data_IF_700166923664
#
_entry.id   IF_700166923664
#
_cell.length_a   1.000
_cell.length_b   1.000
_cell.length_c   1.000
_cell.angle_alpha   90.00
_cell.angle_beta   90.00
_cell.angle_gamma   90.00
#
_symmetry.space_group_name_H-M   'P 1'
#
loop_
_entity.id
_entity.type
_entity.pdbx_description
1 polymer ?
#
# COMPACT_ATOMS: atom_id res chain seq x y z
N UNK A 1 -38.06 -24.17 -4.14
CA UNK A 1 -37.30 -23.82 -4.84
C UNK A 1 -37.22 -22.12 -4.15
N UNK A 2 -35.63 -22.42 -4.28
CA UNK A 2 -35.02 -20.88 -3.67
C UNK A 2 -35.69 -19.69 -4.03
N UNK A 3 -36.10 -18.85 -3.87
CA UNK A 3 -35.90 -16.91 -4.53
C UNK A 3 -34.41 -17.07 -4.97
N UNK A 4 -34.66 -16.33 -6.47
CA UNK A 4 -33.51 -16.39 -6.85
C UNK A 4 -32.67 -15.18 -5.74
N UNK A 5 -31.61 -15.52 -5.68
CA UNK A 5 -30.68 -14.10 -4.71
C UNK A 5 -30.61 -13.05 -5.44
N UNK A 6 -31.20 -11.86 -5.10
CA UNK A 6 -30.67 -10.86 -5.58
C UNK A 6 -29.59 -10.48 -6.53
N UNK A 7 -29.27 -9.54 -6.99
CA UNK A 7 -28.15 -9.73 -8.04
C UNK A 7 -27.56 -8.60 -6.92
N UNK A 8 -26.34 -8.77 -6.83
CA UNK A 8 -25.69 -7.55 -5.49
C UNK A 8 -25.12 -6.27 -6.87
N UNK A 9 -25.07 -5.58 -6.24
CA UNK A 9 -24.42 -3.98 -6.67
C UNK A 9 -22.61 -4.26 -6.99
N UNK A 10 -22.46 -4.04 -8.58
CA UNK A 10 -21.47 -3.92 -8.63
C UNK A 10 -20.99 -2.50 -9.18
N UNK A 11 -19.69 -2.32 -8.27
CA UNK A 11 -19.28 -0.90 -8.32
C UNK A 11 -18.76 0.04 -9.59
N UNK A 12 -19.51 1.13 -9.95
CA UNK A 12 -19.19 1.52 -11.17
C UNK A 12 -18.03 2.56 -10.96
N UNK A 13 -17.16 2.75 -9.78
CA UNK A 13 -16.20 3.13 -9.33
C UNK A 13 -15.22 2.85 -8.65
N UNK A 14 -13.71 2.76 -8.77
CA UNK A 14 -12.85 2.12 -8.14
C UNK A 14 -13.37 2.07 -6.27
N UNK A 15 -13.89 1.71 -5.88
CA UNK A 15 -14.44 1.43 -4.56
C UNK A 15 -13.19 1.27 -3.42
N UNK A 16 -12.52 2.02 -2.61
CA UNK A 16 -11.37 1.49 -1.95
C UNK A 16 -11.89 1.91 -0.33
N UNK A 17 -11.98 0.84 0.01
CA UNK A 17 -11.61 0.82 1.85
C UNK A 17 -10.72 0.44 2.72
N UNK A 18 -10.35 1.53 3.89
CA UNK A 18 -9.49 1.32 4.81
C UNK A 18 -10.15 0.17 5.78
N UNK A 19 -9.41 -0.80 5.85
CA UNK A 19 -10.33 -2.28 6.86
C UNK A 19 -8.98 -2.40 8.18
N UNK A 20 -9.89 -2.16 9.76
CA UNK A 20 -8.90 -2.17 10.75
C UNK A 20 -9.46 -3.28 11.97
N UNK A 21 -8.74 -3.38 12.79
CA UNK A 21 -9.67 -3.34 14.17
C UNK A 21 -9.17 -2.78 15.06
N UNK A 22 -10.24 -2.17 16.30
CA UNK A 22 -9.95 -0.99 16.77
C UNK A 22 -8.96 -1.28 17.84
N UNK A 23 -8.44 0.31 18.73
CA UNK A 23 -7.06 0.11 19.53
C UNK A 23 -7.44 -0.99 20.68
N UNK A 24 -5.87 -1.24 21.03
CA UNK A 24 -5.91 -2.65 21.45
C UNK A 24 -6.87 -4.29 21.47
N UNK A 25 -7.70 -3.72 20.43
CA UNK A 25 -8.24 -4.82 19.52
C UNK A 25 -7.83 -6.00 19.14
N UNK A 26 -7.58 -7.60 19.59
CA UNK A 26 -6.68 -8.37 18.94
C UNK A 26 -7.85 -9.34 18.00
N UNK A 27 -9.18 -9.22 17.91
CA UNK A 27 -10.41 -9.89 17.51
C UNK A 27 -10.02 -9.06 15.61
N UNK A 28 -9.45 -9.86 14.74
CA UNK A 28 -9.45 -9.80 13.39
C UNK A 28 -9.68 -10.59 12.41
N UNK A 29 -10.59 -12.03 13.27
CA UNK A 29 -11.43 -12.92 12.13
C UNK A 29 -12.66 -12.31 11.94
N UNK A 30 -13.14 -11.70 12.48
CA UNK A 30 -14.56 -10.77 11.60
C UNK A 30 -14.17 -9.97 10.36
N UNK A 31 -13.11 -8.97 10.87
CA UNK A 31 -12.74 -8.09 9.88
C UNK A 31 -11.75 -8.44 8.69
N UNK A 32 -11.12 -9.86 8.83
CA UNK A 32 -10.30 -10.27 7.95
C UNK A 32 -11.49 -11.61 7.14
N UNK A 33 -12.85 -11.50 7.19
CA UNK A 33 -14.00 -12.23 6.40
C UNK A 33 -14.43 -11.07 5.69
N UNK A 34 -14.39 -9.76 6.31
CA UNK A 34 -15.49 -8.82 5.52
C UNK A 34 -14.76 -8.23 4.45
N UNK A 35 -13.00 -7.96 4.64
CA UNK A 35 -12.00 -7.55 3.58
C UNK A 35 -12.44 -8.81 2.59
N UNK A 36 -12.32 -10.07 2.47
CA UNK A 36 -12.23 -10.98 1.93
C UNK A 36 -13.57 -10.89 1.16
N UNK A 37 -14.57 -10.66 1.69
CA UNK A 37 -16.20 -10.55 1.23
C UNK A 37 -15.92 -9.05 0.11
N UNK A 38 -15.53 -8.06 0.69
CA UNK A 38 -15.00 -6.37 -0.42
C UNK A 38 -14.74 -6.86 -1.08
N UNK A 39 -13.18 -7.62 -0.91
CA UNK A 39 -12.28 -7.60 -2.33
C UNK A 39 -13.35 -8.56 -3.42
N UNK A 40 -14.44 -9.46 -3.43
CA UNK A 40 -14.44 -10.77 -4.01
C UNK A 40 -15.83 -9.65 -4.76
N UNK A 41 -16.33 -8.73 -4.53
CA UNK A 41 -17.09 -7.88 -4.71
C UNK A 41 -16.75 -6.39 -5.63
N UNK A 42 -15.20 -6.76 -5.62
CA UNK A 42 -14.69 -5.65 -6.68
C UNK A 42 -13.96 -4.40 -5.93
N UNK A 43 -14.12 -4.57 -4.77
CA UNK A 43 -13.48 -3.19 -3.34
C UNK A 43 -12.11 -3.32 -3.82
N UNK A 44 -11.00 -2.20 -3.83
CA UNK A 44 -9.81 -2.30 -3.37
C UNK A 44 -9.40 -2.25 -1.63
N UNK A 45 -8.85 -3.04 -1.12
CA UNK A 45 -8.62 -2.90 0.86
C UNK A 45 -7.65 -2.89 0.87
N UNK A 46 -7.14 -1.64 1.74
CA UNK A 46 -5.87 -1.41 2.20
C UNK A 46 -6.08 -1.83 3.93
N UNK A 47 -5.63 -3.47 4.11
CA UNK A 47 -6.00 -3.11 5.75
C UNK A 47 -4.86 -3.63 6.33
N UNK A 48 -4.83 -2.99 7.31
CA UNK A 48 -4.33 -2.44 8.34
C UNK A 48 -3.86 -3.16 9.61
N UNK A 49 -5.31 -4.24 9.22
CA UNK A 49 -4.49 -5.44 10.81
C UNK A 49 -5.39 -5.24 12.20
N UNK A 50 -4.88 -5.12 12.80
CA UNK A 50 -5.29 -4.78 14.27
C UNK A 50 -4.65 -3.86 15.28
N UNK A 51 -5.08 -3.52 16.65
CA UNK A 51 -4.62 -2.78 17.61
C UNK A 51 -4.31 -1.48 16.80
N UNK A 52 -5.07 -1.07 16.28
CA UNK A 52 -5.12 0.44 15.16
C UNK A 52 -5.50 1.42 16.02
N UNK A 53 -5.27 2.92 15.88
CA UNK A 53 -5.56 4.01 16.66
C UNK A 53 -6.45 4.79 15.70
N UNK A 54 -6.90 5.77 15.91
CA UNK A 54 -7.91 6.63 15.40
C UNK A 54 -7.12 7.06 14.08
N UNK A 55 -6.06 7.53 14.89
CA UNK A 55 -4.94 8.67 14.05
C UNK A 55 -4.23 7.83 12.84
N UNK A 56 -3.77 6.40 12.99
CA UNK A 56 -3.76 5.57 12.11
C UNK A 56 -4.63 5.09 10.92
N UNK A 57 -6.02 4.90 11.54
CA UNK A 57 -6.63 4.71 10.32
C UNK A 57 -7.08 5.82 10.16
N UNK A 58 -7.24 7.52 9.67
CA UNK A 58 -7.28 8.54 9.40
C UNK A 58 -6.43 9.01 8.58
N UNK A 59 -5.22 8.80 9.25
CA UNK A 59 -4.11 8.83 8.39
C UNK A 59 -4.16 8.33 6.81
N UNK A 60 -4.41 6.86 7.47
CA UNK A 60 -4.35 6.04 5.92
C UNK A 60 -5.14 5.78 5.25
N UNK A 61 -6.42 6.46 5.75
CA UNK A 61 -8.09 7.16 5.04
C UNK A 61 -7.46 8.18 4.07
N UNK A 62 -6.59 9.04 4.40
CA UNK A 62 -6.60 10.42 3.50
C UNK A 62 -5.27 10.39 2.83
N UNK A 63 -4.08 9.21 2.57
CA UNK A 63 -3.36 9.17 2.51
C UNK A 63 -3.54 8.23 1.26
N UNK A 64 -4.60 7.15 1.16
CA UNK A 64 -5.05 6.27 0.37
C UNK A 64 -6.28 6.72 -0.42
N UNK A 65 -6.79 7.78 -0.10
CA UNK A 65 -7.74 8.74 -1.00
C UNK A 65 -9.45 7.84 -1.07
N UNK A 66 -9.36 6.75 0.40
CA UNK A 66 -10.90 6.11 0.22
C UNK A 66 -11.85 6.50 0.36
N UNK A 67 -12.86 5.89 -0.19
CA UNK A 67 -14.40 6.26 0.18
C UNK A 67 -14.89 5.61 1.72
N UNK A 68 -14.87 4.68 1.80
CA UNK A 68 -14.57 4.05 3.20
C UNK A 68 -13.82 3.52 4.01
N UNK A 69 -14.28 3.36 5.30
CA UNK A 69 -13.50 2.84 6.23
C UNK A 69 -14.06 2.04 6.89
N UNK A 70 -13.91 0.91 7.62
CA UNK A 70 -14.54 -0.49 7.80
C UNK A 70 -13.88 -0.96 9.26
N UNK A 71 -14.31 -0.65 10.46
CA UNK A 71 -13.34 -0.94 11.64
C UNK A 71 -14.50 -2.01 12.31
N UNK A 72 -14.03 -3.12 13.30
CA UNK A 72 -14.18 -4.08 13.74
C UNK A 72 -13.91 -3.67 15.33
N UNK A 73 -14.61 -3.88 16.45
CA UNK A 73 -14.22 -3.37 17.67
C UNK A 73 -14.90 -4.57 18.95
N UNK A 74 -14.76 -5.14 19.01
CA UNK A 74 -14.89 -6.14 20.15
C UNK A 74 -14.49 -5.62 21.61
N UNK A 75 -13.55 -5.19 21.66
CA UNK A 75 -13.17 -4.28 23.42
C UNK A 75 -13.89 -3.47 24.09
N UNK A 76 -14.90 -3.09 23.65
CA UNK A 76 -15.60 -1.59 23.94
C UNK A 76 -14.97 -0.31 23.78
N UNK A 77 -15.59 0.58 24.49
CA UNK A 77 -15.15 2.04 23.84
C UNK A 77 -15.55 2.41 22.99
N UNK A 78 -16.24 1.74 22.22
CA UNK A 78 -16.21 1.54 20.29
C UNK A 78 -17.41 3.01 19.92
N UNK A 79 -18.06 3.33 21.32
CA UNK A 79 -18.87 4.99 21.24
C UNK A 79 -17.73 6.19 21.26
N UNK A 80 -16.89 5.89 22.13
CA UNK A 80 -16.01 7.36 21.75
C UNK A 80 -15.02 6.59 20.53
N UNK A 81 -14.10 5.93 20.32
CA UNK A 81 -13.33 5.80 19.13
C UNK A 81 -14.00 6.16 17.73
N UNK A 82 -15.44 5.56 17.46
CA UNK A 82 -16.54 5.79 16.18
C UNK A 82 -16.37 7.56 16.22
N UNK A 83 -17.42 8.07 17.12
CA UNK A 83 -16.88 9.87 17.36
C UNK A 83 -15.95 9.72 16.71
N UNK A 84 -14.47 9.88 17.48
CA UNK A 84 -13.76 10.49 17.70
C UNK A 84 -13.11 10.31 16.11
N UNK A 85 -13.01 9.09 15.59
CA UNK A 85 -12.91 8.71 14.16
C UNK A 85 -13.99 9.71 13.17
N UNK A 86 -14.85 9.49 13.44
CA UNK A 86 -15.84 10.44 12.36
C UNK A 86 -15.43 12.12 12.57
N UNK A 87 -15.26 12.85 13.84
CA UNK A 87 -14.64 14.04 13.66
C UNK A 87 -13.39 14.17 13.45
N UNK A 88 -12.45 13.65 13.52
CA UNK A 88 -10.97 13.55 13.07
C UNK A 88 -10.96 13.41 11.56
N UNK A 89 -11.88 12.72 11.20
CA UNK A 89 -11.71 12.86 9.49
C UNK A 89 -12.45 14.25 8.86
N UNK A 90 -13.43 14.78 9.59
CA UNK A 90 -14.14 15.88 9.32
C UNK A 90 -13.20 16.98 9.50
N UNK A 91 -12.13 17.28 10.23
CA UNK A 91 -11.44 17.73 11.33
C UNK A 91 -10.23 17.90 10.07
N UNK A 92 -10.09 17.35 9.42
CA UNK A 92 -8.31 16.79 8.55
C UNK A 92 -9.43 17.03 7.26
N UNK A 93 -10.35 17.22 6.68
CA UNK A 93 -11.31 17.52 5.46
C UNK A 93 -11.26 16.46 4.94
N UNK A 94 -11.32 15.10 5.63
CA UNK A 94 -11.65 13.79 4.74
C UNK A 94 -13.46 13.52 5.56
N UNK A 95 -14.00 14.66 5.62
CA UNK A 95 -15.62 14.36 6.05
C UNK A 95 -16.72 13.58 4.97
N UNK A 96 -15.74 13.42 3.73
CA UNK A 96 -16.58 12.73 2.48
C UNK A 96 -16.57 11.02 2.90
N UNK A 97 -15.88 10.17 3.45
CA UNK A 97 -15.10 9.06 4.07
C UNK A 97 -16.43 8.81 4.59
N UNK A 98 -16.44 7.41 4.49
CA UNK A 98 -18.09 6.88 5.10
C UNK A 98 -17.30 6.19 6.29
N UNK A 99 -17.96 5.81 7.75
CA UNK A 99 -17.29 5.34 8.57
C UNK A 99 -18.72 3.93 8.83
N UNK A 100 -18.05 2.96 8.77
CA UNK A 100 -18.75 1.46 9.03
C UNK A 100 -18.00 0.68 10.20
N UNK A 101 -18.71 0.29 10.65
CA UNK A 101 -18.37 -0.39 12.20
C UNK A 101 -19.31 -2.03 12.54
N UNK A 102 -18.70 -2.52 13.07
CA UNK A 102 -19.35 -4.17 13.58
C UNK A 102 -18.56 -4.82 14.63
N UNK A 103 -19.21 -4.72 15.70
CA UNK A 103 -18.52 -5.70 16.96
C UNK A 103 -19.31 -6.49 17.68
N UNK A 104 -20.10 -7.20 16.75
CA UNK A 104 -21.54 -8.36 17.50
C UNK A 104 -22.36 -7.91 18.05
N UNK A 105 -22.41 -8.60 19.73
CA UNK A 105 -23.26 -8.00 20.65
C UNK A 105 -22.24 -6.80 21.83
N UNK A 106 -21.73 -6.69 21.42
CA UNK A 106 -21.03 -5.59 22.04
C UNK A 106 -20.80 -4.38 22.26
N UNK A 107 -22.04 -3.90 20.97
CA UNK A 107 -22.35 -2.87 20.78
C UNK A 107 -23.82 -2.69 20.67
N UNK A 108 -24.56 -1.84 21.66
CA UNK A 108 -26.10 -2.25 21.74
C UNK A 108 -26.84 -1.50 21.13
N UNK A 109 -28.14 -1.77 20.57
CA UNK A 109 -29.10 -0.88 19.81
C UNK A 109 -28.76 0.76 20.10
N UNK A 110 -28.85 0.83 21.10
CA UNK A 110 -28.46 2.20 21.95
C UNK A 110 -27.96 3.44 21.41
N UNK A 111 -26.31 2.07 21.28
CA UNK A 111 -25.36 2.68 21.36
C UNK A 111 -24.97 3.40 19.40
N UNK A 112 -25.89 2.09 18.77
CA UNK A 112 -25.82 2.18 17.34
C UNK A 112 -26.69 3.62 17.17
N UNK A 113 -27.88 3.77 17.62
CA UNK A 113 -28.34 4.84 17.28
C UNK A 113 -27.56 6.09 17.33
N UNK A 114 -27.07 6.43 18.58
CA UNK A 114 -25.67 7.62 18.67
C UNK A 114 -24.75 7.13 17.90
N UNK A 115 -24.10 6.22 17.59
CA UNK A 115 -23.25 6.19 16.73
C UNK A 115 -23.74 6.87 14.96
N UNK A 116 -25.13 6.27 14.74
CA UNK A 116 -25.86 6.85 13.72
C UNK A 116 -25.73 8.70 13.36
N UNK A 117 -26.16 8.53 14.74
CA UNK A 117 -26.38 10.41 15.06
C UNK A 117 -24.85 11.42 14.86
N UNK A 118 -23.76 10.12 14.51
CA UNK A 118 -22.72 11.14 14.70
C UNK A 118 -22.28 11.02 12.78
N UNK A 119 -22.14 10.10 12.52
CA UNK A 119 -22.23 9.79 11.10
C UNK A 119 -21.76 7.99 11.03
N UNK A 120 -21.75 7.39 11.59
CA UNK A 120 -21.31 6.06 12.06
C UNK A 120 -22.26 4.81 11.64
N UNK A 121 -22.44 4.10 10.35
CA UNK A 121 -22.99 3.01 10.01
C UNK A 121 -22.33 1.50 10.58
N UNK A 122 -23.24 1.19 11.43
CA UNK A 122 -23.05 -0.04 12.56
C UNK A 122 -24.15 -0.94 12.50
N UNK A 123 -23.32 -2.35 12.27
CA UNK A 123 -23.76 -3.66 11.65
C UNK A 123 -24.29 -4.39 13.22
N UNK A 124 -25.46 -4.30 13.38
CA UNK A 124 -25.92 -5.38 14.40
C UNK A 124 -26.19 -6.89 13.86
N UNK A 125 -25.64 -7.92 14.98
CA UNK A 125 -25.94 -8.72 14.74
C UNK A 125 -27.42 -9.53 13.97
N UNK A 126 -28.75 -8.70 14.54
CA UNK A 126 -29.43 -8.94 13.41
C UNK A 126 -29.68 -8.38 12.06
N UNK A 127 -28.73 -7.64 11.76
CA UNK A 127 -28.55 -7.03 9.97
C UNK A 127 -27.66 -8.35 9.69
N UNK A 128 -26.86 -9.02 10.31
CA UNK A 128 -26.06 -10.38 9.87
C UNK A 128 -26.85 -11.52 9.29
N UNK A 129 -28.22 -11.79 10.61
CA UNK A 129 -29.17 -12.20 10.19
C UNK A 129 -29.84 -11.75 9.22
N UNK A 130 -30.39 -10.88 9.39
CA UNK A 130 -31.26 -10.02 8.40
C UNK A 130 -30.70 -10.22 6.89
N UNK A 131 -30.13 -9.68 6.71
CA UNK A 131 -28.71 -9.20 5.48
C UNK A 131 -27.83 -10.27 5.04
N UNK A 132 -27.22 -11.20 6.17
CA UNK A 132 -26.43 -12.10 5.57
C UNK A 132 -25.20 -11.67 5.13
N UNK A 133 -23.94 -11.74 5.61
CA UNK A 133 -22.76 -11.11 4.92
C UNK A 133 -22.51 -11.10 3.87
N UNK A 134 -22.92 -11.04 2.98
CA UNK A 134 -22.78 -10.61 1.76
C UNK A 134 -23.86 -10.10 1.45
N UNK A 135 -25.16 -9.44 2.02
CA UNK A 135 -25.77 -8.52 2.08
C UNK A 135 -25.51 -7.40 2.84
N UNK A 136 -24.70 -7.11 3.86
CA UNK A 136 -23.84 -6.41 4.64
C UNK A 136 -22.71 -5.71 3.80
N UNK A 137 -22.09 -6.41 2.95
CA UNK A 137 -20.80 -5.98 2.22
C UNK A 137 -21.66 -5.18 0.78
N UNK A 138 -22.27 -5.94 0.29
CA UNK A 138 -23.21 -5.18 -0.69
C UNK A 138 -23.94 -3.97 -0.41
N UNK A 139 -24.65 -3.47 1.00
CA UNK A 139 -24.84 -2.40 1.35
C UNK A 139 -23.70 -1.25 1.72
N UNK A 140 -21.97 -1.87 2.28
CA UNK A 140 -21.16 -1.28 2.41
C UNK A 140 -20.50 -0.48 0.67
N UNK A 141 -20.38 -1.16 -0.35
CA UNK A 141 -20.19 -1.10 -1.80
C UNK A 141 -21.06 -0.04 -2.18
N UNK A 142 -21.97 -0.40 -2.26
CA UNK A 142 -23.06 0.25 -2.81
C UNK A 142 -23.38 1.61 -2.47
N UNK A 143 -22.75 1.89 -0.85
CA UNK A 143 -22.82 3.33 -0.23
C UNK A 143 -21.74 4.24 -0.94
N UNK A 144 -20.64 3.37 -0.36
CA UNK A 144 -19.21 3.92 -0.82
C UNK A 144 -18.84 4.24 -2.20
N UNK A 145 -19.65 3.62 -3.30
CA UNK A 145 -19.60 3.77 -4.88
C UNK A 145 -20.00 5.38 -5.60
N UNK A 146 -18.81 6.23 -4.81
CA UNK A 146 -18.66 7.28 -5.53
C UNK A 146 -17.49 7.75 -6.46
N UNK A 147 -17.28 8.94 -7.31
CA UNK A 147 -16.50 8.82 -8.12
C UNK A 147 -15.46 10.25 -7.80
N UNK A 148 -14.37 9.66 -6.55
CA UNK A 148 -13.26 10.53 -6.33
C UNK A 148 -12.34 11.01 -7.11
N UNK A 149 -12.35 10.40 -8.15
CA UNK A 149 -11.22 11.07 -9.64
C UNK A 149 -11.57 12.10 -10.24
N UNK A 150 -11.67 13.24 -9.42
CA UNK A 150 -12.22 14.39 -10.01
C UNK A 150 -11.50 15.25 -8.70
N UNK A 151 -11.63 16.78 -9.19
CA UNK A 151 -11.34 18.12 -8.04
C UNK A 151 -9.90 17.82 -7.36
N UNK A 152 -8.91 17.79 -8.06
CA UNK A 152 -7.28 17.69 -7.52
C UNK A 152 -7.17 18.97 -8.01
N UNK A 153 -6.29 19.60 -7.31
CA UNK A 153 -5.65 20.90 -7.03
C UNK A 153 -4.43 20.85 -7.34
N UNK A 154 -3.74 21.50 -8.35
CA UNK A 154 -2.15 21.51 -7.82
C UNK A 154 -1.38 22.10 -7.36
N UNK A 155 -2.31 23.50 -7.11
CA UNK A 155 -1.61 24.34 -5.93
C UNK A 155 -1.44 23.56 -4.05
N UNK A 156 -2.61 22.85 -3.96
CA UNK A 156 -2.33 22.44 -2.58
C UNK A 156 -1.52 21.44 -3.18
N UNK A 157 -0.87 20.52 -4.15
CA UNK A 157 0.06 19.63 -4.51
C UNK A 157 1.30 20.43 -4.01
N UNK A 158 1.57 21.58 -4.93
CA UNK A 158 3.14 21.95 -4.50
C UNK A 158 2.79 22.54 -3.27
N UNK A 159 2.24 22.90 -2.48
CA UNK A 159 2.06 23.37 -1.13
C UNK A 159 2.37 22.25 -0.54
N UNK A 160 2.41 21.30 -0.42
CA UNK A 160 2.87 19.53 0.14
C UNK A 160 1.93 19.41 0.63
N UNK A 161 0.36 19.41 0.48
CA UNK A 161 -0.85 19.26 0.77
C UNK A 161 -0.60 17.69 0.73
N UNK A 162 -1.05 16.95 1.98
CA UNK A 162 -0.72 15.38 1.89
C UNK A 162 -2.38 14.91 1.11
N UNK A 163 -3.43 15.59 1.31
CA UNK A 163 -4.73 15.20 1.14
C UNK A 163 -4.92 15.48 -0.38
N UNK A 164 -4.08 16.37 -1.02
CA UNK A 164 -4.05 17.34 -2.68
C UNK A 164 -3.12 16.11 -3.17
N UNK A 165 -2.44 15.80 -2.88
CA UNK A 165 -1.31 14.34 -3.44
C UNK A 165 -2.12 13.52 -3.36
N UNK A 166 -2.84 12.86 -2.41
CA UNK A 166 -3.71 11.62 -2.26
C UNK A 166 -4.74 11.56 -3.66
N UNK A 167 -5.50 12.80 -3.55
CA UNK A 167 -6.58 12.74 -4.64
C UNK A 167 -5.69 13.19 -5.57
N UNK A 168 -4.69 13.70 -6.08
CA UNK A 168 -4.08 14.20 -7.72
C UNK A 168 -3.63 12.56 -7.99
N UNK A 169 -3.23 11.76 -6.99
CA UNK A 169 -2.71 10.35 -7.16
C UNK A 169 -4.29 9.59 -7.55
N UNK A 170 -5.52 10.18 -6.98
CA UNK A 170 -6.49 9.21 -7.11
C UNK A 170 -7.03 9.43 -8.72
N UNK A 171 -6.67 10.95 -9.13
CA UNK A 171 -7.21 11.51 -10.58
C UNK A 171 -6.42 10.94 -11.73
N UNK A 172 -4.98 11.06 -11.12
CA UNK A 172 -4.08 10.51 -12.19
C UNK A 172 -4.27 8.87 -12.18
N UNK A 173 -4.07 7.89 -11.26
CA UNK A 173 -4.75 6.53 -11.77
C UNK A 173 -5.92 6.37 -12.58
N UNK A 174 -6.72 7.39 -12.29
CA UNK A 174 -7.77 7.40 -13.52
C UNK A 174 -8.03 7.09 -15.06
N UNK A 175 -6.91 7.95 -15.48
CA UNK A 175 -6.20 8.42 -16.90
C UNK A 175 -7.56 9.21 -17.33
N UNK A 176 -8.17 9.91 -16.61
CA UNK A 176 -9.16 10.57 -17.17
C UNK A 176 -8.97 12.14 -17.38
N UNK A 177 -8.12 12.85 -17.14
CA UNK A 177 -7.63 13.86 -16.87
C UNK A 177 -5.94 14.64 -17.13
N UNK A 178 -5.85 14.03 -18.47
CA UNK A 178 -4.61 14.27 -19.43
C UNK A 178 -4.10 15.98 -18.91
N UNK A 179 -5.17 16.86 -18.84
CA UNK A 179 -4.66 18.45 -18.87
C UNK A 179 -3.81 18.29 -17.48
N UNK A 180 -4.54 17.99 -16.31
CA UNK A 180 -3.92 18.16 -15.07
C UNK A 180 -2.69 16.87 -14.61
N UNK A 181 -2.59 15.54 -15.67
CA UNK A 181 -1.40 15.23 -15.88
C UNK A 181 -0.28 16.46 -16.14
N UNK A 182 -0.52 16.70 -17.25
CA UNK A 182 0.92 17.68 -17.77
C UNK A 182 1.36 18.42 -16.96
N UNK A 183 -0.11 19.27 -16.27
CA UNK A 183 0.82 20.19 -15.31
C UNK A 183 1.64 19.96 -14.11
N UNK A 184 1.04 18.71 -13.81
CA UNK A 184 1.73 17.97 -13.22
C UNK A 184 3.09 17.74 -13.31
N UNK A 185 3.37 17.19 -14.35
CA UNK A 185 4.73 16.77 -14.96
C UNK A 185 5.30 18.04 -15.18
N UNK A 186 4.98 19.19 -15.32
CA UNK A 186 5.69 20.25 -16.03
C UNK A 186 6.28 20.77 -14.61
N UNK A 187 5.36 20.91 -13.46
CA UNK A 187 5.53 21.41 -11.99
C UNK A 187 6.74 20.38 -11.92
N UNK A 188 7.06 19.00 -11.81
CA UNK A 188 8.01 17.97 -11.41
C UNK A 188 9.09 18.07 -12.13
N UNK A 189 9.17 18.73 -13.79
CA UNK A 189 10.36 19.25 -14.59
C UNK A 189 11.41 19.98 -13.60
N UNK A 190 10.99 20.81 -12.69
CA UNK A 190 11.86 21.73 -12.30
C UNK A 190 12.52 21.29 -10.89
N UNK A 191 12.35 19.98 -10.47
CA UNK A 191 12.57 19.58 -9.30
C UNK A 191 13.47 18.31 -9.24
N UNK A 192 14.45 17.92 -9.12
CA UNK A 192 15.52 16.45 -9.38
C UNK A 192 15.10 15.82 -8.20
N UNK A 193 14.32 15.18 -7.76
CA UNK A 193 13.98 13.95 -6.82
C UNK A 193 14.26 13.16 -7.39
N UNK A 194 15.27 12.02 -6.44
CA UNK A 194 15.25 10.56 -6.61
C UNK A 194 13.94 9.56 -6.98
N UNK A 195 14.26 8.67 -8.00
CA UNK A 195 13.25 7.81 -7.50
C UNK A 195 14.12 6.23 -7.25
N UNK A 196 13.77 5.77 -6.04
CA UNK A 196 14.06 4.06 -6.07
C UNK A 196 12.86 3.49 -6.61
N UNK A 197 13.56 2.32 -7.22
CA UNK A 197 12.38 1.09 -7.10
C UNK A 197 12.73 0.11 -6.65
N UNK A 198 11.90 -0.65 -5.80
CA UNK A 198 11.50 -1.67 -4.89
C UNK A 198 11.42 -2.88 -6.09
N UNK A 199 12.15 -3.99 -6.48
CA UNK A 199 10.86 -4.92 -7.25
C UNK A 199 11.68 -6.11 -6.73
N UNK A 200 11.34 -7.63 -7.09
CA UNK A 200 11.52 -9.02 -6.37
C UNK A 200 10.48 -9.80 -6.66
N UNK A 201 11.35 -11.03 -5.88
CA UNK A 201 10.08 -12.25 -6.11
C UNK A 201 8.97 -12.05 -5.08
N UNK A 202 7.68 -12.69 -5.02
CA UNK A 202 6.54 -12.45 -3.76
C UNK A 202 7.34 -13.35 -2.69
N UNK A 203 6.97 -12.78 -1.78
CA UNK A 203 6.86 -12.99 -0.65
C UNK A 203 8.79 -12.81 -0.18
N UNK A 204 9.66 -11.86 -0.65
CA UNK A 204 10.83 -11.99 -0.35
C UNK A 204 11.29 -10.93 0.43
N UNK A 205 10.28 -9.97 0.91
CA UNK A 205 10.03 -9.63 2.02
C UNK A 205 10.48 -8.10 1.63
N UNK A 206 9.86 -7.56 0.56
CA UNK A 206 10.19 -5.96 -0.03
C UNK A 206 9.61 -4.99 0.93
N UNK A 207 8.70 -5.26 1.14
CA UNK A 207 7.75 -3.54 2.14
C UNK A 207 8.80 -4.07 3.10
N UNK A 208 8.31 -4.99 3.77
CA UNK A 208 9.47 -4.90 5.22
C UNK A 208 10.54 -4.80 5.26
N UNK A 209 11.66 -4.57 4.02
CA UNK A 209 12.95 -3.98 3.61
C UNK A 209 12.86 -2.39 3.59
N UNK A 210 11.73 -2.37 2.91
CA UNK A 210 11.17 -0.77 2.56
C UNK A 210 10.94 -0.02 4.06
N UNK A 211 10.38 -0.62 4.93
CA UNK A 211 10.05 -0.34 6.00
C UNK A 211 11.42 0.05 6.95
N UNK A 212 12.00 -1.03 6.67
CA UNK A 212 13.94 -0.65 7.64
C UNK A 212 14.39 0.11 6.91
N UNK A 213 14.17 0.22 5.62
CA UNK A 213 14.73 1.70 4.65
C UNK A 213 14.81 2.94 5.39
N UNK A 214 13.29 2.67 4.95
CA UNK A 214 13.06 4.18 5.59
C UNK A 214 13.01 4.56 7.46
N UNK A 215 12.92 3.64 7.85
CA UNK A 215 13.38 3.84 9.17
C UNK A 215 14.83 4.85 9.27
N UNK A 216 15.66 4.14 8.94
CA UNK A 216 17.16 4.13 8.13
C UNK A 216 17.43 5.46 8.08
N UNK A 217 16.85 6.39 7.22
CA UNK A 217 16.60 7.33 6.54
C UNK A 217 16.07 8.37 7.19
N UNK A 218 14.97 8.08 8.10
CA UNK A 218 14.55 8.89 8.99
C UNK A 218 15.27 8.56 10.13
N UNK A 219 16.09 7.78 10.84
CA UNK A 219 17.33 8.17 11.83
C UNK A 219 17.94 9.13 11.76
N UNK A 220 18.84 8.65 9.81
CA UNK A 220 20.23 9.32 9.72
C UNK A 220 19.71 10.49 9.38
N UNK A 221 18.67 11.21 8.96
CA UNK A 221 18.42 12.39 8.16
C UNK A 221 17.54 13.38 9.67
N UNK A 222 17.24 12.32 10.64
CA UNK A 222 17.01 13.53 11.87
C UNK A 222 15.34 13.54 12.00
N UNK A 223 14.61 13.17 10.69
CA UNK A 223 13.14 13.60 10.20
C UNK A 223 13.21 14.19 9.40
N UNK A 224 14.64 14.90 8.76
CA UNK A 224 13.88 15.99 7.78
C UNK A 224 13.78 15.63 6.28
N UNK A 225 14.53 14.20 6.19
CA UNK A 225 14.18 14.20 4.79
C UNK A 225 12.56 13.25 4.65
N UNK A 226 11.99 13.88 3.52
CA UNK A 226 10.06 13.63 2.92
C UNK A 226 10.32 12.64 2.11
N UNK A 227 9.64 10.99 2.34
CA UNK A 227 9.55 10.20 1.72
C UNK A 227 8.35 10.01 1.01
N UNK A 228 7.91 9.88 -0.19
CA UNK A 228 7.01 9.15 -0.11
C UNK A 228 6.94 7.87 -0.95
N UNK A 229 6.16 6.77 -1.05
CA UNK A 229 5.94 5.74 -1.03
C UNK A 229 4.82 5.00 -1.57
N UNK A 230 5.31 4.54 -2.81
CA UNK A 230 4.08 4.01 -4.29
C UNK A 230 3.90 2.92 -3.84
N UNK A 231 3.14 2.34 -3.10
CA UNK A 231 3.84 0.48 -3.17
C UNK A 231 2.74 -0.11 -3.86
N UNK A 232 3.04 -0.89 -4.66
CA UNK A 232 2.09 -1.67 -5.89
C UNK A 232 1.75 -3.07 -5.60
N UNK A 233 0.40 -3.77 -5.38
CA UNK A 233 -0.34 -4.38 -5.02
C UNK A 233 -1.08 -5.27 -6.38
N UNK A 234 -0.93 -6.47 -6.65
CA UNK A 234 -1.13 -7.06 -7.78
C UNK A 234 -3.08 -7.46 -7.60
N UNK A 235 -4.18 -6.61 -8.70
CA UNK A 235 -5.10 -6.89 -8.93
C UNK A 235 -6.10 -7.90 -9.05
N UNK A 236 -6.86 -8.89 -8.33
CA UNK A 236 -7.63 -9.95 -8.63
C UNK A 236 -8.20 -10.04 -10.12
N UNK A 237 -7.62 -11.51 -10.66
CA UNK A 237 -7.99 -11.58 -12.23
C UNK A 237 -9.39 -11.80 -12.24
N UNK A 238 -9.92 -12.33 -10.82
CA UNK A 238 -11.23 -12.86 -10.99
C UNK A 238 -12.29 -11.70 -9.83
N UNK A 239 -13.19 -11.08 -10.18
CA UNK A 239 -13.71 -10.15 -9.06
C UNK A 239 -13.33 -8.64 -9.50
N UNK A 240 -12.28 -8.44 -9.67
CA UNK A 240 -11.53 -6.92 -10.29
C UNK A 240 -11.02 -5.85 -8.72
N UNK A 241 -11.19 -6.68 -7.69
CA UNK A 241 -10.63 -6.42 -6.25
C UNK A 241 -9.32 -6.37 -6.05
N UNK A 242 -8.89 -5.52 -5.07
CA UNK A 242 -7.44 -5.66 -4.68
C UNK A 242 -7.38 -5.88 -2.96
N UNK A 243 -6.02 -6.57 -2.61
CA UNK A 243 -6.02 -6.69 -1.57
C UNK A 243 -4.79 -5.82 -1.49
N UNK A 244 -4.30 -4.60 -0.63
CA UNK A 244 -3.44 -3.88 -0.83
C UNK A 244 -3.06 -4.48 0.44
N UNK A 245 -1.88 -5.30 0.57
CA UNK A 245 -1.25 -5.33 1.57
C UNK A 245 -0.02 -5.53 2.22
N UNK A 246 0.44 -4.49 1.57
CA UNK A 246 2.12 -3.86 1.89
C UNK A 246 2.22 -2.60 2.95
N UNK A 247 0.82 -1.64 3.10
CA UNK A 247 0.71 -0.97 4.26
C UNK A 247 0.93 -1.55 5.58
N UNK A 248 0.18 -2.85 5.72
CA UNK A 248 0.36 -3.83 7.36
C UNK A 248 1.56 -3.86 7.32
N UNK A 249 2.96 -3.72 7.01
CA UNK A 249 4.11 -4.48 7.09
C UNK A 249 4.91 -3.29 7.32
N UNK A 250 4.07 -1.93 7.52
CA UNK A 250 5.17 -0.64 7.24
C UNK A 250 4.95 0.05 8.71
N UNK A 251 5.24 -0.15 9.81
CA UNK A 251 5.95 0.55 11.13
C UNK A 251 6.44 2.06 11.40
N UNK A 252 7.18 2.29 9.73
CA UNK A 252 7.65 3.46 9.76
C UNK A 252 7.06 5.08 9.54
N UNK A 253 5.83 5.09 9.08
CA UNK A 253 5.27 5.76 8.50
C UNK A 253 4.75 7.11 9.34
N UNK A 254 5.79 7.98 9.58
CA UNK A 254 5.31 8.74 10.42
C UNK A 254 4.67 10.14 9.41
N UNK A 255 3.20 10.83 9.64
CA UNK A 255 2.58 11.60 8.80
C UNK A 255 3.68 12.75 9.07
N UNK A 256 3.02 13.19 8.07
CA UNK A 256 4.00 14.70 7.27
C UNK A 256 5.43 14.58 7.05
N UNK A 257 5.82 13.34 7.00
CA UNK A 257 7.42 12.68 6.87
C UNK A 257 7.20 12.25 6.22
N UNK A 258 6.60 10.87 6.19
CA UNK A 258 6.18 9.91 5.85
C UNK A 258 4.98 9.33 4.62
N UNK A 259 4.46 9.98 3.31
CA UNK A 259 3.28 9.82 2.41
C UNK A 259 3.42 8.23 1.91
N UNK A 260 2.38 7.32 2.24
CA UNK A 260 2.20 5.98 1.95
C UNK A 260 1.13 5.84 0.93
N UNK A 261 1.24 5.60 -0.20
CA UNK A 261 -0.05 5.17 -1.19
C UNK A 261 -0.06 3.97 -2.20
N UNK A 262 -1.09 2.99 -1.58
CA UNK A 262 -1.17 1.37 -1.91
C UNK A 262 -1.96 1.81 -3.28
N UNK A 263 -1.45 1.19 -4.12
CA UNK A 263 -1.39 1.48 -5.72
C UNK A 263 -2.55 -0.22 -6.32
N UNK A 264 -3.27 -0.11 -7.06
CA UNK A 264 -3.70 -1.52 -7.74
C UNK A 264 -3.25 -1.54 -9.36
N UNK A 265 -2.63 -2.48 -9.69
CA UNK A 265 -2.19 -2.89 -11.08
C UNK A 265 -3.35 -2.69 -11.89
N UNK A 266 -4.57 -2.74 -11.62
CA UNK A 266 -5.91 -2.55 -12.61
C UNK A 266 -5.60 -3.47 -14.11
N UNK A 267 -4.87 -3.77 -14.57
CA UNK A 267 -4.60 -4.81 -15.44
C UNK A 267 -4.20 -5.98 -15.07
N UNK A 268 -4.41 -6.89 -15.80
CA UNK A 268 -3.83 -8.31 -15.94
C UNK A 268 -2.54 -8.77 -16.11
N UNK A 269 -1.97 -9.08 -15.61
CA UNK A 269 -0.55 -9.19 -16.23
C UNK A 269 0.52 -7.71 -16.08
N UNK A 270 0.15 -6.53 -15.73
CA UNK A 270 0.64 -5.47 -15.81
C UNK A 270 1.28 -5.76 -14.15
N UNK A 271 2.69 -5.00 -14.13
CA UNK A 271 3.62 -5.04 -12.92
C UNK A 271 3.28 -3.94 -12.46
N UNK A 272 3.06 -2.72 -13.41
CA UNK A 272 2.59 -0.87 -12.97
C UNK A 272 1.20 -1.06 -13.11
N UNK A 273 0.48 0.02 -12.86
CA UNK A 273 -0.28 0.73 -12.94
C UNK A 273 -0.11 2.03 -14.57
N UNK A 274 -0.94 1.92 -15.41
CA UNK A 274 -0.52 2.43 -16.61
C UNK A 274 -0.15 4.36 -16.29
N UNK A 275 -0.62 5.13 -15.02
CA UNK A 275 -0.33 6.46 -14.83
C UNK A 275 0.78 6.55 -13.59
N UNK A 276 1.60 5.65 -13.71
CA UNK A 276 2.82 5.06 -13.00
C UNK A 276 3.88 6.81 -12.82
N UNK A 277 4.33 7.46 -14.09
CA UNK A 277 4.94 8.49 -14.14
C UNK A 277 4.35 9.43 -14.04
N UNK A 278 3.22 9.84 -13.88
CA UNK A 278 2.22 10.68 -13.81
C UNK A 278 2.31 10.78 -11.83
N UNK A 279 1.93 9.61 -11.29
CA UNK A 279 2.07 9.87 -10.30
C UNK A 279 3.30 10.02 -9.01
N UNK A 280 4.29 9.58 -9.58
CA UNK A 280 5.91 9.99 -9.47
C UNK A 280 5.76 11.06 -9.74
N UNK A 281 5.80 12.02 -10.82
CA UNK A 281 6.15 13.33 -10.93
C UNK A 281 4.97 14.20 -9.79
N UNK A 282 3.89 13.56 -9.03
CA UNK A 282 3.23 14.22 -8.53
C UNK A 282 3.50 14.40 -7.39
N UNK A 283 4.73 13.16 -6.38
CA UNK A 283 5.16 12.95 -5.51
C UNK A 283 6.17 13.87 -5.44
N UNK A 284 6.78 14.24 -6.37
CA UNK A 284 8.09 15.23 -7.28
C UNK A 284 7.55 16.62 -6.50
N UNK A 285 6.11 17.06 -7.14
CA UNK A 285 5.75 17.98 -7.53
C UNK A 285 5.93 18.33 -5.94
N UNK A 286 5.69 17.53 -4.78
CA UNK A 286 4.49 17.85 -3.60
C UNK A 286 5.61 17.82 -2.75
N UNK A 287 7.20 18.17 -3.03
CA UNK A 287 8.63 18.51 -2.06
C UNK A 287 8.76 17.45 -1.54
N UNK A 288 8.28 16.28 -1.93
CA UNK A 288 9.22 15.12 -1.28
C UNK A 288 10.60 14.93 -1.87
N UNK A 289 11.47 14.55 -1.03
CA UNK A 289 12.92 14.32 -1.27
C UNK A 289 13.36 13.34 -1.68
N UNK A 290 12.79 12.35 -1.47
CA UNK A 290 12.87 11.02 -2.41
C UNK A 290 11.73 10.10 -2.53
N UNK A 291 11.32 9.83 -3.51
CA UNK A 291 10.11 8.91 -3.77
C UNK A 291 10.51 6.81 -4.04
N UNK A 292 9.89 6.44 -3.05
CA UNK A 292 9.98 4.66 -3.31
C UNK A 292 8.61 3.83 -4.00
N UNK A 293 8.71 3.66 -5.12
CA UNK A 293 7.89 2.83 -5.91
C UNK A 293 8.30 1.52 -5.72
N UNK A 294 7.40 0.42 -4.92
CA UNK A 294 7.54 -0.85 -4.92
C UNK A 294 6.85 -1.57 -5.87
N UNK A 295 7.02 -2.74 -6.63
CA UNK A 295 6.22 -3.79 -7.12
C UNK A 295 5.85 -4.52 -6.70
N UNK A 296 4.29 -5.52 -6.89
CA UNK A 296 4.24 -6.70 -6.85
C UNK A 296 5.32 -7.67 -6.88
N UNK A 297 5.04 -8.70 -6.14
CA UNK A 297 5.51 -10.07 -6.56
C UNK A 297 5.74 -10.25 -8.35
N UNK A 298 7.27 -10.01 -8.39
CA UNK A 298 7.43 -10.46 -10.15
C UNK A 298 8.06 -11.67 -10.35
N UNK A 299 7.78 -12.26 -11.52
CA UNK A 299 8.42 -13.06 -12.05
C UNK A 299 10.03 -13.04 -12.22
N UNK A 300 10.52 -14.25 -13.05
CA UNK A 300 11.93 -13.51 -13.24
C UNK A 300 12.43 -13.20 -14.61
N UNK A 301 10.93 -12.70 -15.52
CA UNK A 301 11.58 -11.67 -16.94
C UNK A 301 10.93 -10.99 -16.61
N UNK A 302 10.47 -10.48 -15.64
CA UNK A 302 10.09 -9.06 -15.60
C UNK A 302 10.82 -7.76 -15.09
N UNK A 303 11.17 -6.62 -15.65
CA UNK A 303 12.29 -5.32 -15.44
C UNK A 303 11.32 -4.25 -15.46
N UNK A 304 9.92 -3.85 -16.05
CA UNK A 304 8.81 -2.76 -16.23
C UNK A 304 9.71 -1.91 -15.28
N UNK A 305 9.77 -1.70 -13.89
CA UNK A 305 9.97 -1.06 -13.14
C UNK A 305 11.49 -0.20 -13.45
N UNK A 306 12.36 -0.71 -14.03
CA UNK A 306 13.63 -0.16 -14.12
C UNK A 306 13.16 1.35 -15.19
N UNK A 307 12.46 1.34 -16.09
CA UNK A 307 11.91 2.53 -17.30
C UNK A 307 11.23 3.22 -16.45
N UNK A 308 11.24 3.42 -15.02
CA UNK A 308 10.44 4.76 -14.14
C UNK A 308 11.05 5.25 -13.44
N UNK A 309 12.54 4.37 -12.58
CA UNK A 309 12.65 4.58 -11.42
C UNK A 309 14.59 5.39 -12.25
N UNK A 310 14.97 6.22 -10.88
CA UNK A 310 16.85 6.60 -11.19
C UNK A 310 17.37 5.27 -10.62
N UNK A 311 17.37 4.65 -9.45
CA UNK A 311 17.96 3.63 -9.18
C UNK A 311 16.87 2.42 -8.60
N UNK A 312 17.38 1.11 -9.28
CA UNK A 312 16.71 0.16 -9.20
C UNK A 312 17.51 -1.00 -8.06
N UNK A 313 16.49 -1.47 -7.33
CA UNK A 313 16.93 -2.34 -5.82
C UNK A 313 15.74 -3.66 -6.18
N UNK A 314 16.97 -4.68 -6.47
CA UNK A 314 16.13 -6.06 -6.79
C UNK A 314 16.35 -6.71 -5.10
N UNK A 315 14.88 -7.61 -4.75
CA UNK A 315 15.10 -7.93 -3.96
C UNK A 315 14.31 -9.61 -3.60
N UNK A 316 15.47 -10.18 -3.34
CA UNK A 316 15.33 -11.87 -3.57
C UNK A 316 15.73 -12.70 -2.38
N UNK A 317 15.36 -14.28 -1.84
CA UNK A 317 15.72 -15.03 -0.79
C UNK A 317 17.22 -15.44 -1.34
N UNK A 318 17.66 -16.40 -0.29
CA UNK A 318 18.69 -17.24 -0.87
C UNK A 318 18.25 -18.58 -1.69
N UNK A 319 16.44 -19.16 -0.97
CA UNK A 319 16.24 -20.05 -1.92
C UNK A 319 15.81 -19.31 -3.38
N UNK A 320 16.54 -19.90 -4.35
CA UNK A 320 16.85 -19.81 -5.72
C UNK A 320 16.71 -20.89 -6.65
N UNK A 321 17.34 -22.31 -6.34
CA UNK A 321 17.35 -23.06 -6.77
C UNK A 321 18.50 -23.30 -7.22
N UNK A 322 18.71 -23.99 -8.09
CA UNK A 322 20.19 -23.80 -8.84
C UNK A 322 20.97 -22.77 -9.29
N UNK A 323 22.15 -22.53 -8.98
CA UNK A 323 22.93 -21.37 -9.66
C UNK A 323 22.88 -20.96 -11.10
N UNK A 324 22.37 -21.80 -11.92
CA UNK A 324 21.93 -21.75 -13.20
C UNK A 324 20.37 -21.42 -13.39
N UNK A 325 19.76 -20.63 -12.35
CA UNK A 325 18.49 -19.90 -12.59
C UNK A 325 18.93 -18.53 -12.22
N UNK A 326 19.84 -18.24 -12.06
CA UNK A 326 20.33 -16.94 -11.83
C UNK A 326 20.55 -15.96 -13.35
N UNK A 327 21.16 -16.58 -14.29
CA UNK A 327 20.87 -16.71 -15.86
C UNK A 327 19.99 -16.16 -16.30
N UNK A 328 18.40 -16.85 -15.98
CA UNK A 328 17.22 -16.19 -16.21
C UNK A 328 16.61 -15.53 -15.52
N UNK A 329 16.95 -14.42 -14.39
CA UNK A 329 16.77 -13.09 -14.19
C UNK A 329 16.60 -12.40 -14.63
N UNK A 330 15.68 -11.93 -15.73
CA UNK A 330 16.06 -10.60 -16.42
C UNK A 330 16.68 -9.00 -15.31
N UNK A 331 16.18 -9.03 -14.05
CA UNK A 331 16.37 -8.06 -12.81
C UNK A 331 17.88 -8.46 -12.56
N UNK A 332 18.68 -9.40 -13.05
CA UNK A 332 19.87 -9.43 -12.27
C UNK A 332 20.80 -8.37 -13.54
N UNK A 333 20.22 -8.49 -14.83
CA UNK A 333 20.84 -7.32 -15.53
C UNK A 333 20.97 -6.14 -15.33
N UNK A 334 19.74 -5.25 -14.82
CA UNK A 334 19.52 -4.54 -15.24
C UNK A 334 19.68 -3.65 -13.43
N UNK A 335 19.40 -4.36 -12.17
CA UNK A 335 19.76 -4.09 -11.05
C UNK A 335 20.39 -2.79 -10.77
N UNK A 336 20.61 -2.09 -9.75
CA UNK A 336 22.07 -0.97 -9.51
C UNK A 336 22.42 -1.82 -8.58
N UNK A 337 21.55 -2.50 -7.54
CA UNK A 337 21.72 -3.07 -5.98
C UNK A 337 20.94 -4.16 -5.80
N UNK A 338 21.35 -5.25 -5.39
CA UNK A 338 20.44 -6.49 -5.04
C UNK A 338 20.83 -6.51 -3.58
N UNK A 339 19.77 -6.73 -2.70
CA UNK A 339 19.19 -7.53 -1.52
C UNK A 339 18.89 -8.68 -1.18
N UNK A 340 19.59 -9.79 -1.16
CA UNK A 340 19.69 -11.06 -0.41
C UNK A 340 18.76 -10.84 0.95
N UNK A 341 17.22 -11.36 0.73
CA UNK A 341 17.00 -10.54 2.17
C UNK A 341 16.65 -12.18 2.67
N UNK A 342 16.47 -12.42 3.92
CA UNK A 342 15.77 -13.36 5.10
C UNK A 342 17.51 -14.03 4.93
N UNK A 343 18.70 -13.10 4.63
CA UNK A 343 19.96 -13.75 5.23
C UNK A 343 20.19 -14.30 6.43
N UNK A 344 19.09 -14.61 7.60
CA UNK A 344 19.39 -15.63 8.81
C UNK A 344 19.37 -16.64 8.51
N UNK A 345 18.40 -17.17 7.22
CA UNK A 345 18.57 -18.48 6.46
C UNK A 345 19.87 -19.48 5.88
N UNK A 346 19.51 -20.88 5.93
CA UNK A 346 20.94 -21.29 5.31
C UNK A 346 20.89 -21.04 4.18
N UNK A 347 22.17 -20.86 3.82
CA UNK A 347 23.16 -20.81 2.49
C UNK A 347 23.20 -19.45 1.92
N UNK A 348 22.76 -18.87 2.86
CA UNK A 348 22.69 -16.97 2.31
C UNK A 348 24.09 -16.60 2.71
N UNK A 349 25.38 -16.88 2.47
CA UNK A 349 26.66 -16.84 1.91
C UNK A 349 26.76 -17.30 0.65
N UNK A 350 26.26 -18.35 0.49
CA UNK A 350 26.70 -19.12 -1.08
C UNK A 350 25.77 -18.68 -1.95
N UNK A 351 24.70 -17.96 -1.22
CA UNK A 351 23.67 -17.33 -2.19
C UNK A 351 24.19 -16.26 -2.65
N UNK A 352 24.66 -15.35 -1.31
CA UNK A 352 25.22 -14.14 -1.94
C UNK A 352 26.68 -13.81 -2.96
N UNK A 353 27.63 -15.05 -2.74
CA UNK A 353 28.77 -15.24 -3.91
C UNK A 353 28.25 -15.52 -5.13
N UNK A 354 26.79 -15.92 -5.13
CA UNK A 354 26.44 -16.63 -6.67
C UNK A 354 25.83 -15.64 -7.35
N UNK A 355 25.22 -15.08 -7.05
CA UNK A 355 23.93 -13.80 -7.35
C UNK A 355 25.90 -12.80 -7.76
N UNK A 356 26.61 -12.39 -6.97
CA UNK A 356 27.45 -11.64 -6.45
C UNK A 356 27.98 -11.57 -8.29
N UNK A 357 28.64 -13.34 -8.49
CA UNK A 357 29.49 -13.76 -9.24
C UNK A 357 28.35 -13.15 -10.76
N UNK A 358 26.87 -13.51 -11.01
CA UNK A 358 26.26 -13.67 -11.55
C UNK A 358 26.35 -12.15 -12.16
N UNK A 359 26.06 -11.04 -11.07
CA UNK A 359 26.02 -9.65 -11.84
C UNK A 359 27.64 -9.14 -12.39
N UNK A 360 28.74 -10.04 -11.77
CA UNK A 360 30.03 -9.64 -12.21
C UNK A 360 29.56 -9.97 -13.60
N UNK A 361 29.63 -11.19 -14.08
CA UNK A 361 29.10 -11.71 -15.36
C UNK A 361 28.28 -10.88 -16.08
N UNK A 362 27.23 -10.72 -15.74
CA UNK A 362 26.41 -9.67 -16.52
C UNK A 362 26.95 -7.99 -16.57
N UNK A 363 27.65 -7.98 -16.26
CA UNK A 363 27.63 -6.18 -16.21
C UNK A 363 29.39 -6.33 -16.70
N UNK A 364 29.86 -7.56 -17.25
CA UNK A 364 31.61 -7.96 -17.76
C UNK A 364 32.36 -7.38 -16.97
N UNK A 365 32.55 -7.74 -16.12
CA UNK A 365 33.52 -6.41 -15.13
C UNK A 365 34.38 -7.80 -14.16
N UNK A 366 34.85 -8.55 -15.16
CA UNK A 366 35.82 -9.58 -14.95
C UNK A 366 37.15 -9.58 -14.04
N UNK A 367 37.34 -8.07 -14.00
CA UNK A 367 38.31 -7.32 -13.30
C UNK A 367 38.00 -7.07 -11.85
N UNK A 368 36.77 -7.23 -11.42
CA UNK A 368 36.60 -6.37 -10.30
C UNK A 368 36.11 -7.52 -9.00
N UNK A 369 36.47 -8.13 -7.99
CA UNK A 369 36.15 -8.46 -7.33
C UNK A 369 34.56 -8.90 -6.76
N UNK A 370 34.07 -10.28 -6.80
CA UNK A 370 32.64 -10.24 -6.33
C UNK A 370 32.32 -9.77 -5.13
N UNK A 371 32.92 -9.74 -4.61
CA UNK A 371 32.72 -8.65 -3.05
C UNK A 371 32.67 -7.47 -3.10
N UNK A 372 33.21 -6.48 -4.01
CA UNK A 372 33.02 -4.94 -4.49
C UNK A 372 31.62 -5.09 -5.55
N UNK A 373 30.57 -5.95 -5.69
CA UNK A 373 29.44 -6.27 -6.34
C UNK A 373 28.37 -5.75 -5.39
N UNK A 374 27.50 -4.62 -5.73
CA UNK A 374 26.55 -4.12 -5.07
C UNK A 374 25.61 -5.32 -4.58
N UNK A 375 26.20 -6.50 -3.75
CA UNK A 375 24.83 -7.41 -3.62
C UNK A 375 24.99 -7.78 -2.13
N UNK A 376 23.86 -7.19 -1.30
CA UNK A 376 23.62 -6.98 0.12
C UNK A 376 23.00 -8.18 0.80
N UNK A 377 23.32 -9.04 2.20
CA UNK A 377 23.13 -9.60 2.67
C UNK A 377 21.83 -8.83 3.90
N UNK A 378 20.42 -9.10 3.95
CA UNK A 378 20.08 -8.09 4.91
C UNK A 378 19.14 -9.44 5.45
N UNK A 379 18.60 -8.28 6.80
CA UNK A 379 17.69 -9.20 7.39
C UNK A 379 16.49 -8.67 7.79
N UNK A 380 15.25 -7.53 7.07
CA UNK A 380 14.56 -6.96 7.29
C UNK A 380 13.46 -7.32 8.57
N UNK A 381 13.38 -8.64 9.36
CA UNK A 381 12.98 -9.68 10.42
C UNK A 381 13.93 -9.04 11.63
N UNK A 382 14.95 -8.76 11.26
CA UNK A 382 16.15 -8.31 12.60
C UNK A 382 16.14 -6.68 12.66
N UNK A 383 15.65 -6.55 13.92
CA UNK A 383 15.59 -5.15 14.50
C UNK A 383 16.80 -4.57 14.64
N UNK A 384 17.56 -3.64 13.46
CA UNK A 384 18.88 -3.10 13.77
C UNK A 384 19.72 -3.75 12.60
N UNK A 385 19.10 -4.34 11.68
CA UNK A 385 20.31 -5.41 10.89
C UNK A 385 21.41 -4.77 10.52
N UNK A 386 22.72 -5.22 10.93
CA UNK A 386 23.55 -4.40 9.83
C UNK A 386 23.74 -4.28 8.63
N UNK A 387 23.23 -5.72 8.09
CA UNK A 387 23.14 -5.73 6.37
C UNK A 387 22.12 -4.70 5.61
N UNK A 388 21.08 -4.65 6.36
CA UNK A 388 20.20 -3.37 5.92
C UNK A 388 20.71 -2.23 6.31
N UNK A 389 21.14 -1.39 7.25
CA UNK A 389 22.19 -0.56 7.11
C UNK A 389 23.42 -0.30 6.04
N UNK A 390 24.12 -1.08 5.92
CA UNK A 390 25.38 -1.22 4.89
C UNK A 390 24.39 -1.29 3.67
N UNK A 391 23.74 -1.88 2.99
CA UNK A 391 22.32 -1.21 1.75
C UNK A 391 22.53 0.20 1.54
#
# INVERSE_FOLDING_TARGET
MSAPKPALHVPSNPVRFVTAASLFDGHDAAINIMRRLLQSQGAEVVHLGHDRSVAEIVTAAIQEDVQGVAISSYQGGHVEYFTYLVEELKARGAGHVKVYGGGGGVIVPEEIAQLASVGAHIFSPQDGQRLGLPGMINTLIAEADTDLATGAELEGVLAGEERALARALTVLESGRDEAFATSVRDAAASRPVPVLGITGTGGSGKSSLTDELVRRLRRDASDKLRVAVLAVDPTRRRGGGALLGDRIRMNSIEPGVVFFRSLATREAGAVLPSGIDAMIAAAKAAAYDLVIVETPGIGQGDAAITEHVDVSLYVMTPEFGAASQLEKIDMLDYADVVAINKFERRGAEDARRDVAKQMVRNREAFGVPWEDMPVFGTSAARFDDDGVTAL
#
